data_IF_047866026001
#
_entry.id   IF_047866026001
#
_cell.length_a   1.000
_cell.length_b   1.000
_cell.length_c   1.000
_cell.angle_alpha   90.00
_cell.angle_beta   90.00
_cell.angle_gamma   90.00
#
_symmetry.space_group_name_H-M   'P 1'
#
loop_
_entity.id
_entity.type
_entity.pdbx_description
1 polymer ?
#
# COMPACT_ATOMS: atom_id res chain seq x y z
N UNK A 1 10.65 11.55 14.45
CA UNK A 1 9.84 10.95 12.97
C UNK A 1 10.04 9.39 13.45
N UNK A 2 8.73 8.92 14.01
CA UNK A 2 8.27 7.79 14.20
C UNK A 2 7.80 6.84 12.88
N UNK A 3 8.73 5.68 13.03
CA UNK A 3 8.16 4.37 11.64
C UNK A 3 7.33 4.28 12.23
N UNK A 4 5.42 4.67 11.66
CA UNK A 4 4.58 3.58 11.65
C UNK A 4 4.26 1.87 11.13
N UNK A 5 4.78 0.93 11.36
CA UNK A 5 4.51 -0.22 11.38
C UNK A 5 3.17 -0.78 11.40
N UNK A 6 2.35 -1.53 10.73
CA UNK A 6 1.51 -2.11 10.56
C UNK A 6 1.65 -3.64 9.88
N UNK A 7 0.62 -4.32 10.81
CA UNK A 7 0.38 -5.69 10.43
C UNK A 7 -0.97 -6.26 9.83
N UNK A 8 -2.01 -6.40 8.97
CA UNK A 8 -2.78 -6.93 9.10
C UNK A 8 -3.49 -8.50 8.16
N UNK A 9 -4.57 -8.72 8.00
CA UNK A 9 -5.03 -9.54 6.91
C UNK A 9 -6.07 -9.00 6.22
N UNK A 10 -6.06 -9.60 4.76
CA UNK A 10 -7.19 -9.54 3.76
C UNK A 10 -7.71 -10.65 3.37
N UNK A 11 -8.91 -11.15 2.79
CA UNK A 11 -9.48 -12.09 2.75
C UNK A 11 -8.56 -12.92 1.20
N UNK A 12 -9.04 -13.87 1.28
CA UNK A 12 -8.38 -14.76 -0.04
C UNK A 12 -8.40 -14.23 -1.32
N UNK A 13 -7.49 -13.18 -1.83
CA UNK A 13 -7.31 -12.80 -2.86
C UNK A 13 -7.31 -13.53 -4.29
N UNK A 14 -6.40 -14.52 -3.86
CA UNK A 14 -6.52 -15.33 -4.98
C UNK A 14 -7.28 -16.52 -5.68
N UNK A 15 -8.06 -16.96 -4.58
CA UNK A 15 -8.87 -17.85 -4.11
C UNK A 15 -7.96 -19.51 -4.11
N UNK A 16 -6.99 -19.24 -3.59
CA UNK A 16 -6.14 -20.70 -3.23
C UNK A 16 -6.74 -21.65 -1.83
N UNK A 17 -7.55 -20.40 -1.31
CA UNK A 17 -7.60 -20.85 0.56
C UNK A 17 -7.09 -20.02 1.98
N UNK A 18 -6.04 -19.09 1.70
CA UNK A 18 -5.53 -18.97 2.24
C UNK A 18 -5.46 -17.63 2.31
N UNK A 19 -5.66 -16.53 3.40
CA UNK A 19 -5.67 -15.38 3.31
C UNK A 19 -4.36 -14.58 3.25
N UNK A 20 -4.02 -13.28 2.61
CA UNK A 20 -3.39 -12.83 2.49
C UNK A 20 -3.00 -11.72 3.46
N UNK A 21 -1.72 -11.65 4.07
CA UNK A 21 -1.22 -10.51 4.79
C UNK A 21 -1.02 -8.84 4.61
N UNK A 22 -1.11 -8.13 4.78
CA UNK A 22 -0.93 -7.10 4.54
C UNK A 22 0.64 -6.27 6.08
N UNK A 23 1.85 -5.88 4.98
CA UNK A 23 2.36 -4.84 5.84
C UNK A 23 2.46 -3.71 5.48
N UNK A 24 2.30 -2.76 6.23
CA UNK A 24 2.50 -1.45 6.34
C UNK A 24 3.65 -0.80 7.25
N UNK A 25 4.04 -0.09 6.41
CA UNK A 25 5.28 0.89 7.08
C UNK A 25 5.23 2.36 6.28
N UNK A 26 5.47 3.67 6.76
CA UNK A 26 6.00 4.54 6.23
C UNK A 26 7.34 5.57 7.30
N UNK A 27 7.35 5.92 6.35
CA UNK A 27 8.94 7.18 6.68
C UNK A 27 8.45 8.41 6.31
N UNK A 28 9.12 9.62 6.89
CA UNK A 28 9.03 10.95 6.39
C UNK A 28 10.56 11.62 6.34
N UNK A 29 10.87 12.19 4.65
CA UNK A 29 12.51 12.88 4.91
C UNK A 29 12.04 13.63 4.30
N UNK A 30 12.73 14.74 4.97
CA UNK A 30 12.84 16.13 4.26
C UNK A 30 11.48 17.16 3.95
N UNK A 31 10.44 16.72 5.05
CA UNK A 31 9.30 17.40 4.84
C UNK A 31 7.80 16.15 4.11
N UNK A 32 8.75 15.57 3.64
CA UNK A 32 8.08 14.33 2.72
C UNK A 32 7.26 13.13 3.37
N UNK A 33 6.44 12.45 3.40
CA UNK A 33 5.72 11.47 3.92
C UNK A 33 5.48 10.38 3.20
N UNK A 34 5.26 9.49 2.95
CA UNK A 34 5.04 8.36 2.27
C UNK A 34 4.53 6.92 3.57
N UNK A 35 3.82 6.54 3.18
CA UNK A 35 2.94 5.23 3.47
C UNK A 35 3.36 4.25 2.50
N UNK A 36 3.41 2.78 2.33
CA UNK A 36 3.20 1.81 1.44
C UNK A 36 2.94 0.91 2.72
N UNK A 37 2.12 -0.26 1.64
CA UNK A 37 1.26 -1.09 1.48
C UNK A 37 1.78 -2.68 0.90
N UNK A 38 2.39 -3.11 1.44
CA UNK A 38 3.21 -5.02 0.81
C UNK A 38 2.34 -5.96 1.16
N UNK A 39 1.47 -6.48 0.27
CA UNK A 39 0.35 -7.60 0.24
C UNK A 39 1.14 -9.31 -0.12
N UNK A 40 1.22 -9.95 0.76
CA UNK A 40 1.88 -11.23 0.59
C UNK A 40 1.56 -11.94 1.21
N UNK A 41 1.32 -13.34 0.87
CA UNK A 41 1.01 -14.64 1.34
C UNK A 41 1.83 -15.33 1.84
N UNK A 42 1.77 -16.23 3.15
CA UNK A 42 2.26 -17.47 3.35
C UNK A 42 1.57 -18.68 3.25
N UNK A 43 2.40 -19.42 2.82
CA UNK A 43 2.21 -20.97 2.05
C UNK A 43 3.56 -21.93 2.60
N UNK A 44 2.85 -23.24 2.86
CA UNK A 44 3.98 -24.06 3.14
C UNK A 44 5.43 -24.32 1.74
N UNK A 45 5.07 -23.44 0.77
CA UNK A 45 6.05 -23.36 -0.48
C UNK A 45 6.84 -22.26 -0.12
N UNK A 46 6.76 -20.80 0.33
CA UNK A 46 7.21 -20.00 1.24
C UNK A 46 6.29 -18.89 0.98
N UNK A 47 6.91 -17.31 1.15
CA UNK A 47 6.53 -16.30 1.21
C UNK A 47 6.29 -16.03 -0.75
N UNK A 48 4.87 -15.62 -0.81
CA UNK A 48 4.48 -14.68 -1.93
C UNK A 48 4.30 -13.29 -1.82
N UNK A 49 4.85 -12.47 -2.55
CA UNK A 49 4.13 -11.15 -2.69
C UNK A 49 3.79 -11.11 -3.97
N UNK A 50 2.46 -10.47 -3.87
CA UNK A 50 1.55 -9.88 -4.64
C UNK A 50 2.43 -8.14 -5.07
N UNK A 51 2.58 -7.47 -4.72
CA UNK A 51 3.39 -5.89 -4.80
C UNK A 51 2.89 -5.22 -3.69
N UNK A 52 3.70 -4.16 -4.29
CA UNK A 52 3.65 -2.55 -2.71
C UNK A 52 2.75 -1.69 -3.71
N UNK A 53 2.14 -1.40 -2.78
CA UNK A 53 0.95 0.11 -2.97
C UNK A 53 1.49 1.24 -2.10
N UNK A 54 1.25 2.56 -2.81
CA UNK A 54 1.35 3.77 -1.54
C UNK A 54 -0.03 4.07 -1.36
N UNK A 55 -0.10 4.00 -0.10
CA UNK A 55 -1.72 4.23 0.57
C UNK A 55 -1.94 5.85 0.96
N UNK A 56 -0.70 6.18 1.43
CA UNK A 56 -0.48 7.64 2.00
C UNK A 56 0.59 8.46 1.11
N UNK A 57 0.32 9.64 1.34
CA UNK A 57 1.11 10.75 0.52
C UNK A 57 1.14 12.59 0.94
N UNK A 58 2.46 12.82 1.91
CA UNK A 58 2.22 14.44 2.19
C UNK A 58 3.33 15.17 2.00
N UNK A 59 3.33 16.56 1.36
CA UNK A 59 4.26 17.14 1.35
C UNK A 59 4.16 18.25 1.91
N UNK A 60 3.34 18.61 3.02
CA UNK A 60 3.32 19.25 4.03
C UNK A 60 4.59 20.05 4.92
N UNK A 61 5.19 19.24 4.83
CA UNK A 61 6.33 19.57 5.49
C UNK A 61 7.86 20.27 4.81
N UNK A 62 7.24 20.40 3.43
CA UNK A 62 8.22 20.67 2.18
C UNK A 62 7.99 21.69 1.73
N UNK A 63 6.66 21.84 1.08
CA UNK A 63 6.00 23.14 0.01
C UNK A 63 4.80 24.04 0.74
N UNK A 64 4.77 24.95 0.54
CA UNK A 64 3.19 25.96 0.89
C UNK A 64 2.07 25.76 0.29
N UNK A 65 2.51 24.87 -1.18
CA UNK A 65 0.63 24.68 -1.76
C UNK A 65 0.77 22.92 -1.74
N UNK A 66 1.14 22.54 -0.62
CA UNK A 66 1.17 21.13 -0.03
C UNK A 66 -0.29 20.17 -0.38
N UNK A 67 -0.49 19.05 -0.37
CA UNK A 67 -1.17 17.62 -0.78
C UNK A 67 -1.54 16.63 0.27
N UNK A 68 -1.79 16.35 0.91
CA UNK A 68 -2.16 15.51 1.84
C UNK A 68 -3.02 14.47 0.90
N UNK A 69 -2.69 13.12 0.79
CA UNK A 69 -3.17 12.49 -0.37
C UNK A 69 -3.48 10.97 0.89
N UNK A 70 -4.43 10.01 0.78
CA UNK A 70 -4.65 9.15 1.28
C UNK A 70 -5.38 8.00 0.28
N UNK A 71 -5.09 6.88 -0.06
CA UNK A 71 -5.20 5.87 -1.04
C UNK A 71 -6.29 4.66 -0.77
N UNK A 72 -7.32 4.49 -0.67
CA UNK A 72 -7.96 2.49 -0.56
C UNK A 72 -7.69 2.08 -1.66
N UNK A 73 -7.08 1.16 -1.34
CA UNK A 73 -6.96 0.27 -2.16
C UNK A 73 -8.39 -1.38 -1.96
N UNK A 74 -8.79 -1.40 -3.49
CA UNK A 74 -9.58 -2.81 -3.56
C UNK A 74 -9.26 -3.71 -4.42
N UNK A 75 -9.35 -4.97 -4.42
CA UNK A 75 -9.26 -6.32 -4.89
C UNK A 75 -10.82 -6.61 -5.51
N UNK A 76 -10.42 -7.15 -6.69
CA UNK A 76 -11.05 -8.31 -7.41
C UNK A 76 -10.51 -9.59 -6.83
N UNK A 77 -10.87 -10.42 -6.09
CA UNK A 77 -10.40 -11.82 -6.23
C UNK A 77 -10.30 -13.13 -7.52
N UNK A 78 -9.40 -13.75 -7.64
CA UNK A 78 -9.44 -14.51 -8.94
C UNK A 78 -8.09 -14.94 -8.64
N UNK A 79 -7.76 -16.33 -9.53
CA UNK A 79 -6.55 -16.65 -10.11
C UNK A 79 -5.40 -15.67 -10.03
N UNK A 80 -5.95 -14.18 -10.81
CA UNK A 80 -4.74 -13.03 -11.06
C UNK A 80 -5.65 -12.12 -10.51
N UNK A 81 -5.68 -11.70 -9.58
CA UNK A 81 -6.41 -10.10 -8.50
C UNK A 81 -6.45 -9.06 -9.68
N UNK A 82 -7.50 -8.71 -9.69
CA UNK A 82 -7.79 -7.09 -9.89
C UNK A 82 -7.51 -6.00 -9.04
N UNK A 83 -6.67 -5.09 -8.92
CA UNK A 83 -6.69 -4.19 -7.83
C UNK A 83 -7.09 -3.32 -8.35
N UNK A 84 -7.91 -2.20 -7.85
CA UNK A 84 -8.29 -0.35 -7.85
C UNK A 84 -7.54 0.01 -6.81
N UNK A 85 -7.60 1.47 -7.27
CA UNK A 85 -7.49 2.27 -6.05
C UNK A 85 -8.07 3.87 -6.44
N UNK A 86 -8.68 3.90 -5.02
CA UNK A 86 -9.98 5.14 -4.87
C UNK A 86 -8.69 6.34 -4.07
N UNK A 87 -9.25 7.79 -4.66
CA UNK A 87 -8.05 8.59 -4.00
C UNK A 87 -8.59 9.28 -3.27
N UNK A 88 -8.29 9.96 -1.95
CA UNK A 88 -8.77 11.07 -0.85
C UNK A 88 -7.80 11.74 -0.73
N UNK A 89 -8.28 13.26 -0.45
CA UNK A 89 -7.64 14.36 -0.36
C UNK A 89 -8.19 14.81 1.14
N UNK A 90 -7.04 15.11 2.05
CA UNK A 90 -7.42 16.04 3.20
C UNK A 90 -7.96 17.22 3.13
N UNK A 91 -9.48 17.89 3.38
CA UNK A 91 -9.49 18.87 3.78
C UNK A 91 -10.16 19.39 5.27
N UNK A 92 -9.83 20.47 5.60
CA UNK A 92 -10.30 20.90 6.88
C UNK A 92 -10.53 19.73 8.02
N UNK A 93 -9.09 18.96 8.35
CA UNK A 93 -9.14 17.43 8.76
C UNK A 93 -10.32 16.20 8.68
N UNK A 94 -10.67 16.02 7.63
CA UNK A 94 -11.64 15.71 7.23
C UNK A 94 -11.59 14.61 5.80
N UNK A 95 -11.30 13.77 5.67
CA UNK A 95 -10.83 12.73 4.19
C UNK A 95 -11.82 13.01 3.05
N UNK A 96 -12.04 13.47 2.39
CA UNK A 96 -12.58 13.79 1.16
C UNK A 96 -12.06 12.96 -0.09
N UNK A 97 -13.27 12.02 -0.62
CA UNK A 97 -13.21 11.23 -2.38
C UNK A 97 -12.73 12.68 -2.73
N UNK A 98 -11.27 12.53 -3.68
CA UNK A 98 -11.05 13.08 -5.01
C UNK A 98 -11.23 12.45 -6.07
N UNK A 99 -10.88 10.94 -5.81
CA UNK A 99 -11.23 10.14 -7.45
C UNK A 99 -11.78 9.26 -7.50
N UNK A 100 -12.24 8.77 -8.54
CA UNK A 100 -13.05 7.12 -7.88
C UNK A 100 -12.22 6.38 -8.34
N UNK A 101 -12.41 5.09 -8.40
CA UNK A 101 -11.72 3.57 -8.17
C UNK A 101 -11.28 3.41 -9.62
N UNK A 102 -9.83 3.13 -9.65
CA UNK A 102 -9.23 2.74 -11.21
C UNK A 102 -8.53 2.23 -11.04
N UNK A 103 -7.94 1.18 -12.02
CA UNK A 103 -7.33 -0.16 -12.11
C UNK A 103 -5.89 0.31 -11.52
N UNK A 104 -5.36 -0.40 -10.63
CA UNK A 104 -4.09 0.00 -10.46
C UNK A 104 -3.19 -1.43 -10.25
N UNK A 105 -2.32 -0.92 -10.85
CA UNK A 105 -0.71 -2.21 -10.53
C UNK A 105 -0.10 -2.02 -9.69
N UNK A 106 -0.11 -2.90 -8.91
CA UNK A 106 0.82 -3.28 -7.54
C UNK A 106 2.39 -3.03 -8.10
N UNK A 107 3.43 -2.21 -7.73
CA UNK A 107 4.85 -2.03 -7.79
C UNK A 107 4.72 -3.54 -7.53
N UNK A 108 6.19 -3.77 -8.49
CA UNK A 108 6.60 -5.26 -7.87
C UNK A 108 7.94 -4.84 -6.74
N UNK A 109 8.10 -6.05 -6.10
CA UNK A 109 9.25 -5.66 -5.42
C UNK A 109 10.40 -6.15 -5.73
N UNK A 110 11.21 -5.35 -6.71
CA UNK A 110 12.59 -5.31 -7.20
C UNK A 110 14.13 -5.58 -6.22
N UNK A 111 13.48 -6.13 -5.18
CA UNK A 111 14.96 -5.81 -4.52
C UNK A 111 15.19 -7.56 -4.18
N UNK A 112 16.44 -7.37 -5.45
CA UNK A 112 17.33 -8.69 -5.10
C UNK A 112 17.99 -8.72 -4.35
N UNK A 113 17.52 -9.28 -2.82
CA UNK A 113 18.66 -9.37 -1.61
C UNK A 113 19.50 -10.86 -1.66
N UNK A 114 20.86 -10.41 -2.05
CA UNK A 114 21.72 -11.32 -2.04
C UNK A 114 21.95 -10.91 -0.31
N UNK A 115 21.91 -12.21 -0.12
CA UNK A 115 22.17 -12.99 1.50
C UNK A 115 24.01 -12.47 1.04
N UNK A 116 24.29 -11.71 1.87
CA UNK A 116 25.88 -11.47 2.25
C UNK A 116 26.50 -13.17 3.31
N UNK A 117 26.88 -13.37 1.96
CA UNK A 117 27.88 -14.43 2.65
C UNK A 117 28.64 -14.43 3.43
#
# INVERSE_FOLDING_TARGET
GGENSSIGTVADLNNNGLSEIVLGDGSTHQGYTNVAAMVIELSPSGVKAFGIADVYEDDCGATEKCKTLAYKLSAKPGPSPSFYRETYRKRNERWLKAANAVRYSLRKDVSKYRLAN
#
